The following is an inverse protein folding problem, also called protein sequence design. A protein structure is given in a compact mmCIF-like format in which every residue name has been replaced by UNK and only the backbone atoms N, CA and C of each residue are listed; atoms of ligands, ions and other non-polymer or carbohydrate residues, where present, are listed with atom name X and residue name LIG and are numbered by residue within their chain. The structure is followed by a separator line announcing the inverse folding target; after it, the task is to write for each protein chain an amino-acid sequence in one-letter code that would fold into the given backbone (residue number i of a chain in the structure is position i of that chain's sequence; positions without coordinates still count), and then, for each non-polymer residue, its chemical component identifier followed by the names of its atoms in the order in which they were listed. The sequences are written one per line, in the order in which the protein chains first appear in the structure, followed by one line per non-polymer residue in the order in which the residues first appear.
data_IF_916176025695
#
_entry.id   IF_916176025695
#
_cell.length_a   1.000
_cell.length_b   1.000
_cell.length_c   1.000
_cell.angle_alpha   90.00
_cell.angle_beta   90.00
_cell.angle_gamma   90.00
#
_symmetry.space_group_name_H-M   'P 1'
#
loop_
_entity.id
_entity.type
_entity.pdbx_description
1 polymer ?
#
# COMPACT_ATOMS: atom_id res chain seq x y z
N UNK A 1 -7.73 -15.54 -18.96
CA UNK A 1 -7.56 -15.01 -20.37
C UNK A 1 -6.16 -14.48 -20.45
N UNK A 2 -5.72 -14.84 -21.73
CA UNK A 2 -4.22 -14.71 -21.58
C UNK A 2 -4.07 -13.57 -22.45
N UNK A 3 -4.39 -12.37 -22.75
CA UNK A 3 -4.46 -11.40 -23.60
C UNK A 3 -3.25 -10.66 -22.93
N UNK A 4 -2.30 -10.81 -22.08
CA UNK A 4 -0.60 -10.37 -21.77
C UNK A 4 -1.41 -9.19 -21.31
N UNK A 5 -2.06 -8.77 -19.83
CA UNK A 5 -2.30 -7.75 -19.13
C UNK A 5 -1.11 -7.49 -17.96
N UNK A 6 -1.12 -8.84 -17.51
CA UNK A 6 -0.45 -8.78 -15.96
C UNK A 6 1.10 -8.52 -17.18
N UNK A 7 1.43 -8.73 -18.17
CA UNK A 7 2.88 -8.02 -18.63
C UNK A 7 3.11 -7.07 -18.83
N UNK A 8 1.97 -6.43 -19.72
CA UNK A 8 2.15 -4.92 -20.10
C UNK A 8 1.76 -3.94 -19.31
N UNK A 9 1.24 -5.02 -17.84
CA UNK A 9 1.40 -3.46 -16.58
C UNK A 9 2.61 -3.80 -15.80
N UNK A 10 3.57 -5.11 -15.77
CA UNK A 10 5.21 -5.37 -15.63
C UNK A 10 5.98 -4.41 -16.43
N UNK A 11 5.65 -4.31 -18.29
CA UNK A 11 6.59 -3.61 -18.70
C UNK A 11 6.33 -2.33 -17.84
N UNK A 12 4.91 -1.61 -18.09
CA UNK A 12 4.95 -0.34 -18.10
C UNK A 12 5.75 0.02 -16.49
N UNK A 13 5.16 -1.06 -15.38
CA UNK A 13 5.67 -0.46 -14.16
C UNK A 13 7.22 -0.68 -14.32
N UNK A 14 7.51 -1.18 -14.66
CA UNK A 14 9.67 -1.50 -15.27
C UNK A 14 9.94 -0.19 -16.02
N UNK A 15 9.23 0.11 -16.77
CA UNK A 15 9.46 1.42 -17.48
C UNK A 15 9.72 2.89 -16.57
N UNK A 16 8.55 2.98 -15.58
CA UNK A 16 8.34 3.84 -14.79
C UNK A 16 8.93 3.72 -13.51
N UNK A 17 10.37 2.45 -13.16
CA UNK A 17 10.54 2.14 -11.83
C UNK A 17 9.78 2.17 -10.72
N UNK A 18 8.57 1.37 -11.55
CA UNK A 18 7.70 1.56 -10.07
C UNK A 18 7.63 0.08 -9.74
N UNK A 19 7.50 0.07 -8.39
CA UNK A 19 7.78 -1.93 -7.43
C UNK A 19 6.29 -2.72 -8.14
N UNK A 20 6.66 -3.63 -8.57
CA UNK A 20 4.91 -4.19 -8.86
C UNK A 20 4.86 -5.31 -7.57
N UNK A 21 3.92 -5.03 -6.70
CA UNK A 21 3.50 -5.88 -5.88
C UNK A 21 2.33 -7.12 -6.58
N UNK A 22 2.57 -8.49 -6.39
CA UNK A 22 1.45 -9.26 -6.69
C UNK A 22 1.23 -10.20 -5.24
N UNK A 23 -0.28 -10.29 -4.47
CA UNK A 23 -0.05 -11.13 -3.42
C UNK A 23 0.64 -12.67 -3.64
N UNK A 24 1.24 -13.63 -3.38
CA UNK A 24 1.28 -15.04 -3.82
C UNK A 24 0.03 -15.84 -2.86
N UNK A 25 -0.61 -16.05 -3.29
CA UNK A 25 -2.23 -16.57 -2.55
C UNK A 25 -1.37 -18.34 -2.28
N UNK A 26 -1.55 -18.74 -1.36
CA UNK A 26 -0.85 -19.76 -0.79
C UNK A 26 -2.34 -20.45 -0.31
N UNK A 27 -2.13 -22.38 0.01
CA UNK A 27 -3.28 -22.72 0.44
C UNK A 27 -3.66 -21.92 1.73
N UNK A 28 -2.59 -21.75 2.88
CA UNK A 28 -2.99 -21.14 4.49
C UNK A 28 -2.87 -19.51 4.19
N UNK A 29 -3.31 -19.04 2.45
CA UNK A 29 -3.06 -17.61 2.78
C UNK A 29 -4.43 -17.03 3.08
N UNK A 30 -4.77 -15.90 3.69
CA UNK A 30 -6.37 -15.80 4.32
C UNK A 30 -5.84 -14.11 4.88
N UNK A 31 -6.94 -13.43 5.11
CA UNK A 31 -6.80 -12.12 5.66
C UNK A 31 -5.47 -11.64 6.30
N UNK A 32 -5.10 -12.36 7.18
CA UNK A 32 -4.14 -11.96 7.77
C UNK A 32 -2.60 -11.57 7.19
N UNK A 33 -2.86 -12.78 6.45
CA UNK A 33 -1.50 -12.53 5.37
C UNK A 33 -1.69 -11.04 4.37
N UNK A 34 -3.06 -11.25 3.88
CA UNK A 34 -3.59 -9.72 3.05
C UNK A 34 -2.98 -8.69 3.38
N UNK A 35 -3.65 -8.60 5.11
CA UNK A 35 -3.18 -7.19 5.66
C UNK A 35 -1.74 -7.23 5.92
N UNK A 36 -0.86 -8.13 5.89
CA UNK A 36 0.58 -7.94 6.12
C UNK A 36 1.28 -7.22 4.62
N UNK A 37 0.63 -8.38 3.45
CA UNK A 37 1.00 -7.62 2.50
C UNK A 37 0.70 -6.16 1.67
N UNK A 38 -0.45 -5.43 2.41
CA UNK A 38 -1.21 -4.20 2.43
C UNK A 38 0.07 -3.75 3.36
N UNK A 39 0.38 -3.83 4.39
CA UNK A 39 1.76 -3.28 5.47
C UNK A 39 2.98 -2.67 4.53
N UNK A 40 3.39 -4.44 4.03
CA UNK A 40 4.51 -3.40 3.04
C UNK A 40 4.84 -2.55 1.98
N UNK A 41 3.46 -2.57 1.34
CA UNK A 41 3.01 -1.70 0.56
C UNK A 41 2.95 -0.22 0.38
N UNK A 42 2.17 -0.14 1.76
CA UNK A 42 1.74 1.17 2.25
C UNK A 42 3.18 1.70 3.02
N UNK A 43 4.24 0.85 3.71
CA UNK A 43 5.27 1.51 4.19
C UNK A 43 6.23 1.88 2.88
N UNK A 44 6.59 1.07 2.04
CA UNK A 44 7.58 1.08 0.57
C UNK A 44 6.65 2.26 0.02
N UNK A 45 5.19 2.55 -0.49
CA UNK A 45 5.00 3.88 -0.62
C UNK A 45 4.56 4.65 0.11
N UNK A 46 4.78 4.66 1.16
CA UNK A 46 3.91 5.80 2.51
C UNK A 46 5.38 6.66 3.15
N UNK A 47 6.28 5.84 3.39
CA UNK A 47 7.30 5.86 4.08
C UNK A 47 8.63 6.11 3.16
N UNK A 48 8.96 4.58 2.63
CA UNK A 48 10.00 5.39 1.83
C UNK A 48 10.17 6.18 0.49
N UNK A 49 9.00 6.45 0.55
CA UNK A 49 8.50 7.67 -1.15
C UNK A 49 9.03 6.58 -2.14
N UNK A 50 8.80 5.42 -2.40
CA UNK A 50 8.63 4.80 -3.34
C UNK A 50 7.66 4.50 -4.60
N UNK A 51 7.30 5.04 -5.77
CA UNK A 51 6.16 4.54 -6.34
C UNK A 51 5.85 3.00 -6.78
N UNK A 52 4.59 2.26 -6.16
CA UNK A 52 4.31 1.21 -6.10
C UNK A 52 2.97 0.93 -6.87
N UNK A 53 3.41 -0.32 -7.60
CA UNK A 53 1.88 -0.33 -8.02
C UNK A 53 1.26 -2.32 -7.29
N UNK A 54 0.23 -2.40 -7.05
CA UNK A 54 -0.62 -3.41 -6.30
C UNK A 54 -1.59 -3.75 -7.49
N UNK A 55 -0.92 -5.38 -8.01
CA UNK A 55 -1.99 -6.08 -9.12
C UNK A 55 -2.22 -6.89 -8.42
N UNK A 56 -3.69 -7.16 -8.30
CA UNK A 56 -4.97 -8.39 -8.03
C UNK A 56 -5.22 -9.05 -8.95
N UNK A 57 -5.63 -10.25 -9.21
CA UNK A 57 -6.31 -10.68 -10.08
C UNK A 57 -7.21 -11.75 -9.42
N UNK A 58 -8.29 -12.22 -10.27
CA UNK A 58 -9.32 -13.16 -9.64
C UNK A 58 -9.15 -13.83 -9.02
N UNK A 59 -8.49 -14.73 -9.22
CA UNK A 59 -7.68 -15.85 -8.54
C UNK A 59 -7.51 -15.66 -7.03
N UNK A 60 -6.73 -14.73 -7.00
CA UNK A 60 -6.50 -13.96 -5.11
C UNK A 60 -7.29 -13.57 -4.56
N UNK A 61 -8.67 -13.36 -5.01
CA UNK A 61 -9.68 -13.22 -4.30
C UNK A 61 -10.42 -14.04 -3.31
N UNK A 62 -9.75 -14.68 -2.45
CA UNK A 62 -10.35 -15.94 -1.76
C UNK A 62 -11.36 -15.52 -0.78
N UNK A 63 -11.33 -14.58 -0.24
CA UNK A 63 -12.79 -13.96 0.63
C UNK A 63 -13.14 -12.52 0.42
N UNK A 64 -14.15 -12.07 0.93
CA UNK A 64 -15.07 -11.13 -0.05
C UNK A 64 -14.38 -9.93 0.76
N UNK A 65 -13.89 -9.88 1.77
CA UNK A 65 -12.66 -8.79 2.85
C UNK A 65 -11.82 -8.32 2.34
N UNK A 66 -11.37 -9.26 1.21
CA UNK A 66 -10.53 -8.39 0.31
C UNK A 66 -10.87 -7.45 -0.10
N UNK A 67 -11.70 -7.02 -0.85
CA UNK A 67 -12.24 -6.32 -1.79
C UNK A 67 -12.72 -4.81 -1.37
N UNK A 68 -13.29 -5.41 0.15
CA UNK A 68 -13.64 -4.15 0.92
C UNK A 68 -12.46 -3.94 1.52
N UNK A 69 -11.20 -4.49 1.87
CA UNK A 69 -9.78 -3.68 2.44
C UNK A 69 -9.81 -2.78 0.96
N UNK A 70 -9.49 -3.05 -0.05
CA UNK A 70 -8.51 -2.31 -1.08
C UNK A 70 -9.84 -1.27 -1.34
N UNK A 71 -11.55 -1.20 -1.26
CA UNK A 71 -11.97 -0.41 -1.26
C UNK A 71 -12.07 0.59 -0.72
N UNK A 72 -11.59 0.31 1.34
CA UNK A 72 -11.16 1.32 2.03
C UNK A 72 -10.37 1.92 1.63
N UNK A 73 -9.03 1.25 1.13
CA UNK A 73 -7.70 2.12 0.89
C UNK A 73 -8.12 3.07 -0.25
N UNK A 74 -8.85 2.26 -1.31
CA UNK A 74 -9.09 3.40 -2.50
C UNK A 74 -10.07 4.73 -2.13
N UNK A 75 -10.82 4.59 -0.86
CA UNK A 75 -12.05 5.40 -0.48
C UNK A 75 -10.88 6.75 0.17
N UNK A 76 -10.68 6.13 1.40
CA UNK A 76 -10.36 6.83 2.64
C UNK A 76 -8.43 6.93 2.48
N UNK A 77 -7.68 6.35 1.57
CA UNK A 77 -6.24 5.82 1.83
C UNK A 77 -6.07 5.62 3.15
N UNK A 78 -6.59 4.75 3.74
CA UNK A 78 -6.63 4.22 4.98
C UNK A 78 -7.78 2.46 5.04
N UNK A 79 -6.95 1.60 5.70
CA UNK A 79 -7.36 0.11 6.29
C UNK A 79 -7.96 0.13 7.54
N UNK A 80 -9.12 -0.23 7.79
CA UNK A 80 -9.61 -0.01 9.21
C UNK A 80 -9.21 -1.29 9.89
N UNK A 81 -8.19 -0.82 11.76
CA UNK A 81 -7.90 -2.23 12.03
C UNK A 81 -6.55 -2.73 11.36
N UNK A 82 -5.83 -2.21 10.38
CA UNK A 82 -4.81 -2.75 9.63
C UNK A 82 -3.35 -2.41 10.94
N UNK A 83 -3.08 -1.31 11.59
CA UNK A 83 -1.90 -1.02 12.13
C UNK A 83 -2.88 -1.06 13.63
N UNK A 84 -1.98 -1.58 14.69
CA UNK A 84 -1.99 -0.93 15.86
C UNK A 84 -1.61 -0.18 16.20
N UNK A 85 -2.15 0.98 17.89
CA UNK A 85 -1.32 1.92 17.69
C UNK A 85 -0.15 2.15 18.00
N UNK A 86 0.90 1.33 18.62
CA UNK A 86 2.28 0.95 18.49
C UNK A 86 3.23 0.50 17.26
N UNK A 87 2.57 -0.03 16.12
CA UNK A 87 3.33 -0.34 14.90
C UNK A 87 2.44 1.55 14.53
N UNK A 88 1.43 2.26 14.63
CA UNK A 88 1.66 3.51 14.34
C UNK A 88 2.44 4.39 14.57
N UNK A 89 2.80 4.08 16.01
CA UNK A 89 3.59 5.01 16.74
C UNK A 89 5.07 5.04 15.71
N UNK A 90 5.61 3.40 15.93
CA UNK A 90 6.60 2.93 14.86
C UNK A 90 7.32 3.19 13.60
N UNK A 91 5.91 3.42 12.40
CA UNK A 91 6.43 4.18 11.72
C UNK A 91 6.16 5.43 11.27
N UNK A 92 5.46 6.02 12.15
CA UNK A 92 5.57 7.28 12.05
C UNK A 92 6.44 8.37 12.84
N UNK A 93 7.36 7.51 13.87
CA UNK A 93 8.34 8.25 14.38
C UNK A 93 9.54 8.79 13.51
N UNK A 94 9.82 8.14 12.39
CA UNK A 94 10.94 8.20 11.37
C UNK A 94 10.10 9.65 10.29
N UNK A 95 9.16 9.52 10.04
CA UNK A 95 8.29 10.48 9.55
C UNK A 95 8.43 11.95 9.85
N UNK A 96 8.23 11.72 11.44
CA UNK A 96 8.17 13.03 12.46
C UNK A 96 9.19 13.59 12.29
N UNK A 97 10.62 13.19 12.20
CA UNK A 97 11.90 13.65 12.21
C UNK A 97 12.05 14.59 10.94
N UNK A 98 11.51 14.17 9.76
CA UNK A 98 11.65 14.45 8.37
C UNK A 98 10.69 15.61 8.28
N UNK A 99 9.46 15.31 8.88
CA UNK A 99 8.30 16.61 8.77
C UNK A 99 8.85 18.14 9.87
N UNK A 100 9.71 17.50 10.68
CA UNK A 100 9.68 18.70 11.66
C UNK A 100 11.09 19.60 11.00
N UNK A 101 11.92 19.07 9.95
CA UNK A 101 12.42 19.65 8.85
C UNK A 101 12.12 20.41 8.02
N UNK A 102 10.52 20.28 6.94
CA UNK A 102 9.66 20.80 6.41
C UNK A 102 8.93 21.70 6.82
N UNK A 103 8.48 21.95 8.61
CA UNK A 103 7.84 23.36 8.73
C UNK A 103 6.02 23.11 8.75
N UNK A 104 5.57 21.52 8.45
CA UNK A 104 4.41 21.17 7.83
C UNK A 104 3.61 21.24 9.12
N UNK A 105 2.72 22.20 9.27
CA UNK A 105 1.51 21.97 10.22
C UNK A 105 0.24 21.84 9.81
N UNK A 106 0.20 20.44 9.59
CA UNK A 106 -1.21 19.49 9.40
C UNK A 106 -0.69 18.12 10.05
N UNK A 107 -1.95 17.57 10.29
CA UNK A 107 -2.10 16.15 10.73
C UNK A 107 -0.89 15.53 10.03
N UNK A 108 -0.51 14.46 10.34
CA UNK A 108 0.34 13.48 9.93
C UNK A 108 -0.19 12.67 8.68
N UNK A 109 -1.29 12.53 8.69
CA UNK A 109 -2.43 11.80 7.70
C UNK A 109 -2.79 12.79 6.53
N UNK A 110 -2.65 14.35 6.87
CA UNK A 110 -2.20 15.29 5.70
C UNK A 110 -0.98 14.96 5.11
N UNK A 111 -0.09 15.05 5.80
CA UNK A 111 1.60 14.87 5.16
C UNK A 111 1.52 14.09 3.85
N UNK A 112 1.20 12.27 4.92
CA UNK A 112 0.96 11.28 3.86
C UNK A 112 0.05 11.47 2.79
N UNK A 113 -1.33 12.23 2.31
CA UNK A 113 -1.66 13.02 1.57
C UNK A 113 -1.00 13.99 0.14
N UNK A 114 -0.47 14.45 1.09
CA UNK A 114 0.36 15.89 0.66
C UNK A 114 1.95 15.20 -0.14
N UNK A 115 2.27 14.63 0.18
CA UNK A 115 3.18 13.74 -0.18
C UNK A 115 3.24 12.83 -1.74
N UNK A 116 1.56 12.99 -1.76
CA UNK A 116 1.39 12.49 -3.04
C UNK A 116 1.08 13.19 -4.12
N UNK A 117 0.83 14.84 -3.80
CA UNK A 117 0.65 15.40 -4.62
C UNK A 117 1.62 16.51 -5.29
N UNK A 118 3.02 16.04 -5.42
CA UNK A 118 4.36 17.04 -5.90
C UNK A 118 5.44 16.20 -6.81
#
# INVERSE_FOLDING_TARGET
SGVGRRTAIGIVASMNNMKLFSPKVSRSYGIKQFKNDLKVILQSAGVEGEQCVLLMEDYQFIESTFVELINSLLSAGEVPGLYTPDELESILSPLREDSSQENFRGTMVQYFAQSKNN
#
